data_IF_259175237170
#
_entry.id   IF_259175237170
#
_cell.length_a   1.000
_cell.length_b   1.000
_cell.length_c   1.000
_cell.angle_alpha   90.00
_cell.angle_beta   90.00
_cell.angle_gamma   90.00
#
_symmetry.space_group_name_H-M   'P 1'
#
loop_
_entity.id
_entity.type
_entity.pdbx_description
1 polymer ?
#
# COMPACT_ATOMS: atom_id res chain seq x y z
N UNK A 1 11.79 -0.86 13.15
CA UNK A 1 11.39 -0.48 11.64
C UNK A 1 10.36 -1.83 11.17
N UNK A 2 9.38 -1.15 10.48
CA UNK A 2 8.47 -1.90 9.49
C UNK A 2 9.03 -2.54 8.85
N UNK A 3 9.06 -3.66 8.64
CA UNK A 3 9.65 -5.12 8.43
C UNK A 3 8.56 -5.65 7.47
N UNK A 4 8.55 -5.01 6.13
CA UNK A 4 8.47 -5.95 5.26
C UNK A 4 9.05 -7.05 4.36
N UNK A 5 7.93 -8.08 5.54
CA UNK A 5 8.99 -9.29 5.08
C UNK A 5 8.74 -10.47 3.48
N UNK A 6 7.54 -9.65 3.09
CA UNK A 6 7.23 -10.13 1.19
C UNK A 6 6.69 -8.85 0.69
N UNK A 7 6.50 -9.46 -0.74
CA UNK A 7 5.99 -8.65 -1.64
C UNK A 7 4.47 -8.03 -1.14
N UNK A 8 3.62 -8.96 -0.96
CA UNK A 8 2.28 -9.05 -0.30
C UNK A 8 2.79 -7.89 0.97
N UNK A 9 3.02 -7.95 1.83
CA UNK A 9 3.39 -7.13 3.10
C UNK A 9 3.92 -5.82 2.05
N UNK A 10 4.61 -5.47 1.85
CA UNK A 10 4.86 -4.41 0.69
C UNK A 10 3.47 -3.49 0.08
N UNK A 11 2.86 -4.41 -0.99
CA UNK A 11 1.90 -3.59 -1.53
C UNK A 11 0.52 -3.49 -0.67
N UNK A 12 0.57 -3.92 0.96
CA UNK A 12 -0.29 -3.58 1.83
C UNK A 12 0.15 -2.04 2.49
N UNK A 13 1.44 -2.72 2.84
CA UNK A 13 1.76 -0.71 3.12
C UNK A 13 1.59 0.26 2.23
N UNK A 14 2.08 -0.26 0.60
CA UNK A 14 1.33 1.33 0.19
C UNK A 14 -0.25 1.80 0.05
N UNK A 15 -1.12 0.35 0.42
CA UNK A 15 -2.28 0.75 0.46
C UNK A 15 -3.00 1.71 1.37
N UNK A 16 -1.96 1.32 2.74
CA UNK A 16 -2.16 1.60 4.11
C UNK A 16 -1.62 3.30 3.93
N UNK A 17 -0.34 3.73 3.31
CA UNK A 17 0.54 4.72 2.95
C UNK A 17 -0.40 5.46 2.05
N UNK A 18 -1.48 5.25 0.51
CA UNK A 18 -2.03 5.71 0.11
C UNK A 18 -3.29 6.04 0.89
N UNK A 19 -4.10 5.44 1.88
CA UNK A 19 -5.10 5.76 2.24
C UNK A 19 -5.09 7.10 3.59
N UNK A 20 -4.18 7.05 4.17
CA UNK A 20 -3.29 7.82 4.95
C UNK A 20 -2.79 9.25 4.52
N UNK A 21 -2.85 9.51 2.70
CA UNK A 21 -2.42 10.00 2.81
C UNK A 21 -2.98 12.03 2.99
N UNK A 22 -4.22 11.87 3.55
CA UNK A 22 -4.92 12.84 3.82
C UNK A 22 -4.98 12.94 5.83
N UNK A 23 -4.14 12.13 6.65
CA UNK A 23 -3.70 12.03 7.76
C UNK A 23 -4.99 11.52 8.42
N UNK A 24 -5.87 10.71 7.83
CA UNK A 24 -6.94 10.22 8.25
C UNK A 24 -7.52 8.64 7.75
N UNK A 25 -8.02 7.86 8.32
CA UNK A 25 -7.96 6.47 7.62
C UNK A 25 -9.95 5.91 7.38
N UNK A 26 -9.86 6.36 5.97
CA UNK A 26 -11.44 6.38 5.79
C UNK A 26 -11.80 4.81 6.11
N UNK A 27 -13.19 4.45 7.08
CA UNK A 27 -13.32 3.09 7.37
C UNK A 27 -13.55 2.68 6.29
N UNK A 28 -14.21 2.85 4.65
CA UNK A 28 -14.35 2.24 3.51
C UNK A 28 -13.51 2.02 3.08
N UNK A 29 -11.97 2.79 2.64
CA UNK A 29 -10.76 2.60 2.51
C UNK A 29 -10.44 1.21 2.66
N UNK A 30 -10.19 1.45 4.49
CA UNK A 30 -9.52 0.25 5.11
C UNK A 30 -10.68 -1.09 5.15
N UNK A 31 -11.88 -1.33 4.84
CA UNK A 31 -13.08 -2.19 4.48
C UNK A 31 -11.98 -2.74 2.65
N UNK A 32 -11.98 -1.80 2.17
CA UNK A 32 -11.43 -1.98 0.64
C UNK A 32 -10.36 -2.73 0.67
N UNK A 33 -9.20 -2.29 1.28
CA UNK A 33 -7.91 -2.86 1.56
C UNK A 33 -8.13 -4.00 2.30
N UNK A 34 -9.27 -4.76 3.25
CA UNK A 34 -8.83 -6.30 3.95
C UNK A 34 -9.51 -6.80 2.55
N UNK A 35 -10.58 -6.29 1.82
CA UNK A 35 -11.17 -7.08 0.87
C UNK A 35 -9.96 -7.33 -0.34
N UNK A 36 -8.91 -6.73 -0.58
CA UNK A 36 -8.31 -7.00 -1.75
C UNK A 36 -7.07 -7.49 -1.23
N UNK A 37 -6.66 -7.47 -0.23
CA UNK A 37 -5.91 -8.56 0.75
C UNK A 37 -5.68 -9.71 1.08
N UNK A 38 -7.10 -10.72 -0.12
CA UNK A 38 -7.64 -11.95 0.18
C UNK A 38 -6.68 -12.50 -1.59
N UNK A 39 -6.64 -12.02 -2.13
CA UNK A 39 -5.68 -12.10 -3.35
C UNK A 39 -4.72 -12.22 -3.31
N UNK A 40 -3.65 -11.48 -2.32
CA UNK A 40 -2.23 -11.54 -1.84
C UNK A 40 -1.66 -12.53 -1.51
N UNK A 41 -2.52 -13.67 0.09
CA UNK A 41 -1.92 -14.12 0.97
C UNK A 41 -3.02 -15.32 0.90
N UNK A 42 -1.70 -16.69 1.02
CA UNK A 42 -2.57 -18.56 1.38
C UNK A 42 -4.00 -17.82 1.73
N UNK A 43 -5.18 -18.93 1.62
CA UNK A 43 -6.24 -18.82 2.44
C UNK A 43 -5.77 -19.44 3.54
N UNK A 44 -6.64 -19.24 4.40
CA UNK A 44 -6.38 -19.26 6.18
C UNK A 44 -5.91 -18.15 6.93
N UNK A 45 -4.98 -17.35 6.01
CA UNK A 45 -4.26 -15.94 6.61
C UNK A 45 -5.18 -14.98 7.56
N UNK A 46 -4.54 -14.66 8.59
CA UNK A 46 -5.25 -13.97 9.65
C UNK A 46 -4.87 -12.53 8.94
N UNK A 47 -5.95 -11.49 8.16
CA UNK A 47 -5.85 -10.81 7.08
C UNK A 47 -6.27 -9.76 7.74
N UNK A 48 -7.06 -9.47 8.58
CA UNK A 48 -7.33 -8.48 9.49
C UNK A 48 -5.94 -8.33 10.76
N UNK A 49 -5.10 -9.38 11.58
CA UNK A 49 -3.94 -8.96 12.17
C UNK A 49 -2.88 -8.33 11.20
N UNK A 50 -2.71 -8.99 9.94
CA UNK A 50 -1.73 -8.50 9.00
C UNK A 50 -2.18 -6.66 8.83
N UNK A 51 -3.58 -6.40 8.71
CA UNK A 51 -3.42 -5.24 8.23
C UNK A 51 -3.40 -4.05 9.34
N UNK A 52 -4.19 -4.43 10.51
CA UNK A 52 -3.75 -3.87 11.64
C UNK A 52 -2.20 -3.38 12.27
N UNK A 53 -1.53 -4.23 12.18
CA UNK A 53 -0.06 -4.97 12.03
C UNK A 53 0.50 -3.52 11.15
N UNK A 54 0.49 -3.73 10.38
CA UNK A 54 0.89 -2.95 8.85
C UNK A 54 0.49 -1.26 9.41
N UNK A 55 -0.49 -1.17 9.75
CA UNK A 55 -1.31 0.10 10.35
C UNK A 55 -0.29 0.90 11.20
N UNK A 56 -0.33 -0.22 12.34
CA UNK A 56 0.53 0.41 13.97
C UNK A 56 1.57 0.48 13.37
N UNK A 57 2.11 -0.18 12.54
CA UNK A 57 4.28 -0.66 12.44
C UNK A 57 4.03 1.02 11.38
N UNK A 58 3.51 1.50 10.03
CA UNK A 58 2.99 2.26 9.58
C UNK A 58 2.92 4.01 9.83
N UNK A 59 2.17 3.89 11.33
CA UNK A 59 2.02 4.98 12.82
C UNK A 59 3.26 5.16 13.57
N UNK A 60 3.87 3.98 13.83
CA UNK A 60 5.07 3.96 14.55
C UNK A 60 6.10 4.43 14.08
N UNK A 61 6.40 4.14 12.28
CA UNK A 61 7.39 4.83 11.77
C UNK A 61 7.98 6.41 11.82
N UNK A 62 9.00 6.72 11.49
CA UNK A 62 9.51 7.98 10.60
C UNK A 62 8.89 8.39 9.64
N UNK A 63 8.64 9.15 9.45
CA UNK A 63 7.58 8.96 8.06
C UNK A 63 9.08 10.07 7.35
N UNK A 64 10.13 10.60 7.96
CA UNK A 64 11.30 10.89 7.12
C UNK A 64 11.82 9.97 6.44
N UNK A 65 12.18 8.94 6.93
CA UNK A 65 12.49 7.66 6.67
C UNK A 65 11.33 6.93 5.01
N UNK A 66 10.43 7.02 5.15
CA UNK A 66 9.58 6.97 4.00
C UNK A 66 9.99 7.07 2.53
N UNK A 67 10.82 7.88 2.02
CA UNK A 67 11.50 7.57 1.13
C UNK A 67 12.54 6.41 0.60
N UNK A 68 13.31 6.34 1.35
CA UNK A 68 14.19 5.18 1.21
C UNK A 68 13.99 4.19 1.77
N UNK A 69 12.34 3.54 2.33
CA UNK A 69 11.78 2.58 3.07
C UNK A 69 10.80 2.12 1.36
N UNK A 70 10.62 3.12 0.53
CA UNK A 70 9.72 2.82 -0.55
C UNK A 70 10.94 2.48 -1.65
N UNK A 71 11.97 3.20 -1.42
CA UNK A 71 12.80 2.46 -2.78
C UNK A 71 13.41 1.64 -2.45
N UNK A 72 13.99 1.03 -1.18
CA UNK A 72 14.95 -0.12 -1.09
C UNK A 72 13.64 -1.02 -1.34
N UNK A 73 12.36 -1.04 -0.97
CA UNK A 73 11.02 -1.69 -1.03
C UNK A 73 11.13 -2.30 -2.76
N UNK A 74 10.63 -1.28 -3.36
CA UNK A 74 10.65 -1.43 -4.74
C UNK A 74 11.87 -1.82 -5.41
N UNK A 75 12.86 -1.65 -5.04
CA UNK A 75 14.55 -2.80 -5.38
C UNK A 75 14.33 -3.97 -5.02
N UNK A 76 13.63 -3.93 -4.24
CA UNK A 76 13.71 -6.05 -3.13
C UNK A 76 13.06 -6.48 -4.18
N UNK A 77 11.77 -5.96 -4.46
CA UNK A 77 10.28 -6.63 -4.68
C UNK A 77 9.82 -6.38 -6.09
N UNK A 78 10.75 -5.36 -6.62
CA UNK A 78 10.21 -4.95 -8.10
C UNK A 78 10.16 -5.87 -9.40
N UNK A 79 10.45 -5.21 -10.41
CA UNK A 79 9.89 -5.99 -12.02
C UNK A 79 10.00 -7.81 -12.09
N UNK A 80 11.55 -8.12 -11.30
CA UNK A 80 11.81 -9.51 -11.40
C UNK A 80 10.98 -10.39 -10.55
N UNK A 81 10.26 -9.69 -10.08
CA UNK A 81 9.16 -10.47 -9.26
C UNK A 81 7.49 -11.02 -10.34
N UNK A 82 7.69 -11.01 -11.19
CA UNK A 82 6.26 -11.01 -11.62
C UNK A 82 4.94 -10.05 -11.53
N UNK A 83 5.60 -9.28 -10.18
CA UNK A 83 4.50 -7.95 -10.12
C UNK A 83 3.61 -7.49 -11.29
N UNK A 84 2.34 -7.56 -11.52
CA UNK A 84 1.36 -6.65 -12.75
C UNK A 84 1.31 -5.55 -11.91
N UNK A 85 2.27 -5.03 -12.17
CA UNK A 85 2.05 -3.53 -11.75
C UNK A 85 1.10 -2.25 -12.53
N UNK A 86 -0.31 -2.69 -13.38
CA UNK A 86 -1.21 -2.50 -13.95
C UNK A 86 -2.30 -2.71 -12.78
N UNK A 87 -2.23 -3.85 -12.82
CA UNK A 87 -3.27 -4.69 -11.75
C UNK A 87 -2.97 -3.76 -10.40
N UNK A 88 -1.37 -3.33 -9.95
CA UNK A 88 -1.17 -3.20 -8.55
C UNK A 88 -2.21 -1.57 -8.46
N UNK A 89 -1.84 -0.64 -9.36
CA UNK A 89 -2.38 0.81 -9.79
C UNK A 89 -3.81 0.70 -9.85
N UNK A 90 -4.52 0.05 -10.52
CA UNK A 90 -5.99 -0.28 -10.74
C UNK A 90 -6.66 -0.78 -9.30
N UNK A 91 -5.56 -1.50 -8.50
CA UNK A 91 -6.34 -1.86 -6.67
C UNK A 91 -6.02 -0.58 -5.85
N UNK A 92 -4.98 0.31 -6.32
CA UNK A 92 -5.18 1.53 -5.53
C UNK A 92 -5.50 2.47 -6.04
N UNK A 93 -5.96 2.25 -7.42
CA UNK A 93 -7.43 3.59 -7.47
C UNK A 93 -8.77 3.06 -7.03
N UNK A 94 -9.13 2.01 -6.91
CA UNK A 94 -10.26 1.20 -6.26
C UNK A 94 -10.65 2.07 -5.00
N UNK A 95 -8.86 1.56 -4.16
CA UNK A 95 -9.23 2.05 -2.64
C UNK A 95 -9.62 3.26 -2.37
N UNK A 96 -8.87 4.42 -2.95
CA UNK A 96 -9.40 5.52 -2.59
C UNK A 96 -10.43 5.85 -3.06
N UNK A 97 -11.32 5.72 -3.54
CA UNK A 97 -12.47 5.58 -4.19
C UNK A 97 -13.27 4.84 -3.48
N UNK A 98 -13.30 4.38 -2.62
CA UNK A 98 -14.39 3.05 -2.15
C UNK A 98 -15.44 3.92 -1.28
N UNK A 99 -15.28 5.09 -0.96
CA UNK A 99 -16.44 6.03 -0.19
C UNK A 99 -16.90 6.54 -1.35
N UNK A 100 -16.50 7.22 -2.52
CA UNK A 100 -17.13 7.89 -3.78
C UNK A 100 -16.66 9.05 -3.75
N UNK A 101 -15.49 9.55 -2.91
CA UNK A 101 -14.69 10.68 -3.16
C UNK A 101 -13.41 10.22 -2.95
N UNK A 102 -12.18 11.66 -3.61
CA UNK A 102 -11.30 11.49 -3.71
C UNK A 102 -10.31 12.14 -3.38
N UNK A 103 -9.76 12.45 -2.19
CA UNK A 103 -8.49 13.62 -1.72
C UNK A 103 -7.85 14.15 -3.21
N UNK A 104 -7.81 15.17 -2.85
CA UNK A 104 -6.64 15.61 -3.92
C UNK A 104 -5.06 15.34 -2.91
N UNK A 105 -4.82 14.58 -2.06
CA UNK A 105 -3.92 14.39 -1.11
C UNK A 105 -3.76 12.75 -1.83
N UNK A 106 -4.72 11.82 -1.68
CA UNK A 106 -4.54 10.39 -2.35
C UNK A 106 -3.99 10.46 -3.52
N UNK A 107 -4.72 11.31 -4.50
CA UNK A 107 -4.23 11.50 -6.10
C UNK A 107 -2.82 11.92 -5.89
N UNK A 108 -2.41 12.68 -5.24
CA UNK A 108 -1.11 13.38 -5.09
C UNK A 108 -0.09 11.66 -4.78
N UNK A 109 -0.54 11.16 -3.79
CA UNK A 109 0.20 10.04 -3.17
C UNK A 109 0.27 8.85 -4.26
N UNK A 110 -0.98 9.09 -5.29
CA UNK A 110 -1.18 7.73 -5.75
C UNK A 110 -0.18 8.43 -7.47
N UNK A 111 0.15 8.99 -7.73
CA UNK A 111 1.01 9.84 -8.83
C UNK A 111 2.36 9.85 -8.82
N UNK A 112 3.05 9.99 -6.67
CA UNK A 112 3.96 9.32 -6.37
C UNK A 112 4.40 7.89 -6.60
N UNK A 113 3.39 7.40 -6.12
CA UNK A 113 3.41 5.93 -6.07
C UNK A 113 3.83 5.37 -7.24
N UNK A 114 2.91 6.05 -8.66
CA UNK A 114 3.26 5.19 -9.75
C UNK A 114 4.07 5.81 -10.37
N UNK A 115 4.92 7.08 -10.05
CA UNK A 115 6.13 7.62 -10.72
C UNK A 115 7.41 6.85 -10.05
N UNK A 116 7.37 6.32 -8.69
CA UNK A 116 8.30 5.18 -8.15
C UNK A 116 8.59 3.62 -8.41
N UNK A 117 7.03 3.32 -8.83
CA UNK A 117 6.84 1.85 -9.36
C UNK A 117 7.82 2.14 -10.96
N UNK A 118 7.42 2.84 -11.92
CA UNK A 118 7.66 3.30 -12.99
C UNK A 118 9.34 3.95 -13.62
N UNK A 119 10.01 4.09 -11.95
CA UNK A 119 11.18 4.01 -12.41
C UNK A 119 12.28 3.02 -11.70
N UNK A 120 11.50 2.26 -11.16
CA UNK A 120 12.01 0.54 -11.53
C UNK A 120 12.02 -0.09 -12.18
N UNK A 121 11.80 0.08 -13.60
CA UNK A 121 11.98 -0.42 -15.09
C UNK A 121 13.00 -0.29 -15.90
#
# INVERSE_FOLDING_TARGET
MAKLSSFPDFIVFLYVHLSQADNQYDPAEIAAIKSKMASLYPAGTDLEKKLYTTIREYNAMDKARLPELLETSVRQFGPGHGADHEAILTTMQEIIRADGQVAPAETKALEALTQLIALSK
#
